data_IF_428209859632
#
_entry.id   IF_428209859632
#
_cell.length_a   1.000
_cell.length_b   1.000
_cell.length_c   1.000
_cell.angle_alpha   90.00
_cell.angle_beta   90.00
_cell.angle_gamma   90.00
#
_symmetry.space_group_name_H-M   'P 1'
#
loop_
_entity.id
_entity.type
_entity.pdbx_description
1 polymer ?
#
# COMPACT_ATOMS: atom_id res chain seq x y z
N UNK A 1 -15.93 0.28 -15.40
CA UNK A 1 -14.96 -1.12 -15.37
C UNK A 1 -16.13 -2.17 -15.39
N UNK A 2 -17.34 -2.15 -15.32
CA UNK A 2 -17.90 -3.36 -15.46
C UNK A 2 -18.12 -3.74 -17.10
N UNK A 3 -18.59 -2.71 -17.96
CA UNK A 3 -18.58 -2.86 -19.13
C UNK A 3 -16.77 -3.18 -19.83
N UNK A 4 -16.39 -3.15 -19.29
CA UNK A 4 -14.32 -3.57 -19.68
C UNK A 4 -14.54 -4.80 -19.44
N UNK A 5 -15.11 -5.62 -17.96
CA UNK A 5 -14.91 -6.64 -17.64
C UNK A 5 -16.17 -7.57 -18.54
N UNK A 6 -17.19 -6.90 -18.90
CA UNK A 6 -18.30 -8.03 -19.68
C UNK A 6 -17.16 -8.03 -21.19
N UNK A 7 -17.03 -6.96 -21.75
CA UNK A 7 -15.99 -6.90 -22.78
C UNK A 7 -15.05 -8.21 -23.03
N UNK A 8 -14.10 -8.47 -22.18
CA UNK A 8 -13.33 -8.94 -21.92
C UNK A 8 -12.21 -8.79 -22.80
N UNK A 9 -10.59 -10.02 -22.10
CA UNK A 9 -9.91 -9.88 -22.82
C UNK A 9 -8.63 -10.95 -22.75
N UNK A 10 -8.71 -11.57 -24.54
CA UNK A 10 -8.05 -12.58 -24.24
C UNK A 10 -8.51 -13.77 -23.67
N UNK A 11 -9.86 -13.85 -23.80
CA UNK A 11 -11.08 -14.81 -23.40
C UNK A 11 -11.24 -14.64 -21.71
N UNK A 12 -10.67 -13.78 -21.16
CA UNK A 12 -10.93 -13.42 -19.68
C UNK A 12 -11.94 -12.88 -19.79
N UNK A 13 -13.67 -12.86 -18.96
CA UNK A 13 -14.31 -12.03 -18.65
C UNK A 13 -14.27 -11.91 -17.17
N UNK A 14 -15.34 -10.54 -16.71
CA UNK A 14 -15.85 -10.69 -15.36
C UNK A 14 -16.81 -10.22 -14.90
N UNK A 15 -17.18 -10.24 -13.34
CA UNK A 15 -18.31 -9.57 -12.88
C UNK A 15 -17.75 -9.10 -11.55
N UNK A 16 -18.69 -7.59 -11.54
CA UNK A 16 -18.67 -7.42 -9.88
C UNK A 16 -19.57 -7.65 -9.47
N UNK A 17 -19.02 -7.88 -7.49
CA UNK A 17 -20.16 -8.19 -6.67
C UNK A 17 -19.83 -7.30 -5.81
N UNK A 18 -20.83 -6.34 -5.04
CA UNK A 18 -20.77 -5.57 -3.93
C UNK A 18 -20.27 -6.19 -2.61
N UNK A 19 -19.67 -5.53 -2.17
CA UNK A 19 -19.49 -5.91 -0.45
C UNK A 19 -19.82 -5.20 0.73
N UNK A 20 -20.33 -5.94 2.05
CA UNK A 20 -20.52 -4.90 2.59
C UNK A 20 -18.79 -4.10 3.78
N UNK A 21 -19.38 -2.99 3.54
CA UNK A 21 -18.03 -2.10 3.62
C UNK A 21 -17.52 -2.38 5.42
N UNK A 22 -16.50 -2.56 6.10
CA UNK A 22 -16.15 -2.32 7.60
C UNK A 22 -16.80 -1.07 7.94
N UNK A 23 -17.01 -1.07 8.96
CA UNK A 23 -17.17 -0.12 9.98
C UNK A 23 -16.43 0.21 11.14
N UNK A 24 -14.62 0.36 10.95
CA UNK A 24 -14.15 1.05 12.20
C UNK A 24 -14.46 1.93 13.17
N UNK A 25 -14.39 1.62 14.21
CA UNK A 25 -14.80 2.73 15.09
C UNK A 25 -14.07 3.72 14.94
N UNK A 26 -13.94 5.74 15.03
CA UNK A 26 -13.32 6.72 15.22
C UNK A 26 -12.72 6.71 13.82
N UNK A 27 -13.06 5.80 12.68
CA UNK A 27 -12.56 6.34 11.20
C UNK A 27 -13.75 6.93 10.67
N UNK A 28 -13.79 8.44 10.19
CA UNK A 28 -14.75 8.98 9.50
C UNK A 28 -14.99 7.71 8.19
N UNK A 29 -16.67 7.90 7.50
CA UNK A 29 -17.13 7.11 6.71
C UNK A 29 -16.04 7.52 5.42
N UNK A 30 -15.84 8.38 4.95
CA UNK A 30 -14.52 8.94 3.83
C UNK A 30 -13.65 8.12 4.12
N UNK A 31 -13.15 7.47 4.42
CA UNK A 31 -11.53 6.42 4.59
C UNK A 31 -12.09 5.16 4.78
N UNK A 32 -13.24 4.54 5.02
CA UNK A 32 -14.10 3.64 4.74
C UNK A 32 -13.53 2.90 3.18
N UNK A 33 -12.68 2.06 2.96
CA UNK A 33 -12.46 1.80 1.97
C UNK A 33 -14.51 0.75 1.40
N UNK A 34 -14.39 0.44 0.18
CA UNK A 34 -15.15 -0.10 -0.39
C UNK A 34 -15.07 -0.86 -0.96
N UNK A 35 -14.91 -2.54 -0.57
CA UNK A 35 -14.94 -3.90 -0.97
C UNK A 35 -15.63 -4.42 -2.45
N UNK A 36 -15.13 -5.16 -3.15
CA UNK A 36 -15.82 -5.71 -3.77
C UNK A 36 -14.76 -7.47 -4.19
N UNK A 37 -15.78 -8.12 -4.63
CA UNK A 37 -15.18 -9.40 -5.29
C UNK A 37 -15.60 -9.09 -6.72
N UNK A 38 -14.16 -9.06 -7.58
CA UNK A 38 -14.25 -9.43 -8.98
C UNK A 38 -13.91 -11.02 -9.02
N UNK A 39 -14.97 -11.42 -10.16
CA UNK A 39 -15.03 -12.46 -10.18
C UNK A 39 -14.94 -13.17 -11.99
N UNK A 40 -13.63 -13.44 -11.86
CA UNK A 40 -12.76 -13.91 -13.11
C UNK A 40 -13.09 -15.24 -14.12
N UNK A 41 -13.51 -15.01 -14.85
CA UNK A 41 -13.95 -16.33 -15.81
C UNK A 41 -12.43 -16.28 -17.11
N UNK A 42 -12.28 -17.64 -17.02
CA UNK A 42 -11.52 -18.16 -18.83
C UNK A 42 -12.41 -18.59 -19.43
N UNK A 43 -12.31 -18.49 -20.71
CA UNK A 43 -13.07 -19.12 -21.82
C UNK A 43 -15.05 -19.52 -21.08
N UNK A 44 -15.40 -18.65 -20.88
CA UNK A 44 -16.41 -18.85 -19.71
C UNK A 44 -16.63 -19.86 -18.58
N UNK A 45 -15.10 -20.47 -18.12
CA UNK A 45 -15.03 -20.96 -17.11
C UNK A 45 -14.83 -20.13 -15.83
N UNK A 46 -15.61 -20.43 -15.02
CA UNK A 46 -15.28 -19.86 -13.25
C UNK A 46 -13.28 -20.14 -13.35
N UNK A 47 -12.67 -18.80 -13.37
CA UNK A 47 -10.95 -19.14 -12.82
C UNK A 47 -10.88 -18.49 -11.51
N UNK A 48 -10.85 -17.71 -11.50
CA UNK A 48 -10.54 -16.72 -9.91
C UNK A 48 -11.54 -15.87 -9.61
N UNK A 49 -11.44 -15.07 -8.07
CA UNK A 49 -11.82 -14.15 -7.37
C UNK A 49 -10.78 -12.98 -6.81
N UNK A 50 -10.82 -11.60 -7.47
CA UNK A 50 -10.17 -11.02 -7.06
C UNK A 50 -10.65 -9.70 -6.29
N UNK A 51 -10.38 -10.05 -5.09
CA UNK A 51 -10.63 -8.86 -3.73
C UNK A 51 -10.13 -7.93 -4.53
N UNK A 52 -11.22 -6.12 -4.70
CA UNK A 52 -10.82 -5.13 -4.97
C UNK A 52 -11.57 -3.91 -3.60
N UNK A 53 -10.68 -3.68 -3.12
CA UNK A 53 -10.73 -2.39 -2.40
C UNK A 53 -10.69 -1.14 -3.03
N UNK A 54 -11.66 0.19 -2.91
CA UNK A 54 -11.39 1.49 -3.43
C UNK A 54 -11.44 2.22 -2.57
N UNK A 55 -10.85 2.79 -2.26
CA UNK A 55 -10.75 4.35 -1.66
C UNK A 55 -11.21 5.89 -2.31
N UNK A 56 -11.15 6.53 -1.54
CA UNK A 56 -11.37 7.78 -1.90
C UNK A 56 -10.22 8.78 -1.89
N UNK A 57 -10.04 9.77 -2.90
CA UNK A 57 -8.44 10.43 -2.49
C UNK A 57 -8.48 10.84 -1.26
N UNK A 58 -7.32 10.41 -1.02
CA UNK A 58 -6.71 10.91 0.40
C UNK A 58 -5.93 12.18 0.17
N UNK A 59 -5.70 13.24 -0.01
CA UNK A 59 -4.84 14.57 0.04
C UNK A 59 -4.54 14.95 -0.88
N UNK A 60 -5.04 14.47 -2.21
CA UNK A 60 -4.60 14.44 -3.69
C UNK A 60 -3.51 13.33 -4.20
N UNK A 61 -3.46 12.16 -3.21
CA UNK A 61 -3.16 10.71 -4.17
C UNK A 61 -3.40 9.96 -5.38
N UNK A 62 -4.72 10.60 -5.51
CA UNK A 62 -5.11 9.81 -6.53
C UNK A 62 -5.07 11.11 -8.09
N UNK A 63 -4.48 12.32 -7.47
CA UNK A 63 -3.92 13.35 -8.95
C UNK A 63 -2.61 13.05 -9.60
N UNK A 64 -1.94 12.11 -9.07
CA UNK A 64 -0.70 11.81 -9.91
C UNK A 64 -0.46 10.40 -9.74
N UNK A 65 0.24 9.82 -10.95
CA UNK A 65 0.74 7.95 -10.87
C UNK A 65 2.14 8.04 -11.61
N UNK A 66 2.39 7.06 -10.42
CA UNK A 66 3.48 6.56 -11.88
C UNK A 66 3.51 5.21 -11.89
N UNK A 67 3.40 5.48 -13.54
CA UNK A 67 3.01 4.25 -14.42
C UNK A 67 4.21 3.71 -14.79
N UNK A 68 3.41 1.91 -14.32
CA UNK A 68 4.77 1.27 -14.17
C UNK A 68 4.66 -0.28 -15.00
N UNK A 69 5.33 -0.84 -15.70
CA UNK A 69 4.92 -2.61 -15.84
C UNK A 69 6.62 -3.14 -15.20
N UNK A 70 6.30 -4.03 -14.30
CA UNK A 70 7.23 -4.75 -13.47
C UNK A 70 7.35 -5.87 -14.66
N UNK A 71 9.15 -5.79 -14.92
CA UNK A 71 9.39 -6.71 -16.21
C UNK A 71 8.99 -8.38 -15.93
N UNK A 72 9.11 -8.85 -14.45
CA UNK A 72 8.67 -9.86 -14.36
C UNK A 72 7.10 -10.41 -14.88
N UNK A 73 6.27 -9.50 -14.32
CA UNK A 73 4.77 -9.64 -14.80
C UNK A 73 4.35 -9.28 -16.21
N UNK A 74 5.22 -8.89 -16.94
CA UNK A 74 5.60 -8.68 -18.44
C UNK A 74 5.70 -10.30 -18.57
N UNK A 75 6.57 -10.69 -18.31
CA UNK A 75 7.32 -11.81 -18.76
C UNK A 75 6.57 -13.23 -18.05
N UNK A 76 5.10 -13.40 -17.12
CA UNK A 76 4.49 -14.20 -16.94
C UNK A 76 3.36 -14.62 -17.83
N UNK A 77 3.15 -13.41 -18.09
CA UNK A 77 2.33 -13.57 -19.48
C UNK A 77 2.42 -13.75 -20.86
N UNK A 78 3.61 -13.77 -20.98
CA UNK A 78 4.53 -14.33 -22.34
C UNK A 78 4.52 -15.69 -22.30
N UNK A 79 4.83 -16.15 -20.91
CA UNK A 79 5.14 -17.55 -20.58
C UNK A 79 3.97 -18.55 -20.82
N UNK A 80 2.96 -17.81 -20.98
CA UNK A 80 1.17 -18.59 -20.68
C UNK A 80 1.06 -18.07 -22.28
N UNK A 81 1.44 -17.32 -22.96
CA UNK A 81 0.97 -17.42 -24.30
C UNK A 81 0.03 -16.10 -24.74
N UNK A 82 0.12 -15.47 -23.33
CA UNK A 82 -0.99 -13.94 -23.43
C UNK A 82 -0.21 -12.95 -23.93
N UNK A 83 -0.23 -11.49 -24.16
CA UNK A 83 0.22 -10.61 -24.63
C UNK A 83 0.87 -9.54 -23.57
N UNK A 84 2.05 -9.11 -23.57
CA UNK A 84 1.97 -8.12 -22.19
C UNK A 84 1.17 -7.27 -21.98
N UNK A 85 0.89 -7.07 -20.45
CA UNK A 85 -0.08 -5.87 -20.19
C UNK A 85 0.02 -4.71 -20.05
N UNK A 86 -0.75 -3.90 -20.61
CA UNK A 86 0.03 -2.25 -20.65
C UNK A 86 0.32 -1.97 -19.22
N UNK A 87 1.07 -0.92 -19.01
CA UNK A 87 1.49 -0.44 -17.71
C UNK A 87 0.26 -0.33 -16.60
N UNK A 88 0.39 0.27 -15.72
CA UNK A 88 -0.69 0.42 -14.76
C UNK A 88 -0.33 1.72 -13.94
N UNK A 89 -0.97 2.62 -13.76
CA UNK A 89 -0.92 3.51 -12.95
C UNK A 89 -0.58 2.97 -11.25
N UNK A 90 0.21 3.79 -10.63
CA UNK A 90 0.16 3.19 -9.13
C UNK A 90 0.49 4.55 -8.28
N UNK A 91 -0.38 4.63 -7.21
CA UNK A 91 0.08 5.39 -6.38
C UNK A 91 1.59 6.13 -6.21
N UNK A 92 1.94 7.27 -5.77
CA UNK A 92 3.13 7.59 -5.71
C UNK A 92 4.14 7.53 -4.83
N UNK A 93 5.44 6.81 -4.30
CA UNK A 93 5.54 6.37 -3.48
C UNK A 93 5.65 7.56 -1.91
N UNK A 94 5.76 8.69 -2.19
CA UNK A 94 5.48 9.70 -0.72
C UNK A 94 4.19 9.02 0.10
N UNK A 95 3.23 9.28 -1.16
CA UNK A 95 1.90 8.61 0.02
C UNK A 95 1.30 7.27 0.13
N UNK A 96 2.14 6.11 -0.07
CA UNK A 96 2.34 5.02 0.06
C UNK A 96 2.70 4.73 1.27
N UNK A 97 4.07 5.50 1.36
CA UNK A 97 4.60 5.55 3.04
C UNK A 97 4.18 6.13 4.20
N UNK A 98 3.69 7.08 3.41
CA UNK A 98 3.14 8.49 4.25
C UNK A 98 1.33 7.20 4.85
N UNK A 99 1.30 6.79 4.35
CA UNK A 99 -0.39 5.77 4.58
C UNK A 99 0.51 4.63 5.39
N UNK A 100 1.24 3.67 5.14
CA UNK A 100 1.92 3.00 5.75
C UNK A 100 2.04 3.87 6.91
N UNK A 101 3.10 4.32 7.22
CA UNK A 101 3.58 5.22 8.43
C UNK A 101 2.04 5.15 9.45
N UNK A 102 1.07 6.05 8.86
CA UNK A 102 0.26 6.49 9.65
C UNK A 102 -0.62 4.93 10.47
N UNK A 103 -0.80 4.02 9.53
CA UNK A 103 -1.23 2.75 10.00
C UNK A 103 -0.57 1.87 10.66
N UNK A 104 0.83 1.87 10.48
CA UNK A 104 2.17 1.04 11.71
C UNK A 104 1.78 1.61 12.88
N UNK A 105 2.03 3.54 12.73
CA UNK A 105 2.09 3.91 13.68
C UNK A 105 0.44 4.16 15.14
N UNK A 106 -0.35 3.66 14.34
CA UNK A 106 -1.95 3.87 15.11
C UNK A 106 -2.02 3.19 16.52
N UNK A 107 -2.29 3.66 17.48
CA UNK A 107 -2.85 2.89 18.85
C UNK A 107 -2.97 1.71 18.90
N UNK A 108 -3.12 0.76 19.54
CA UNK A 108 -3.40 -0.51 19.19
C UNK A 108 -3.07 -1.52 17.67
N UNK A 109 -2.55 -0.76 16.89
CA UNK A 109 -1.92 -1.26 15.67
C UNK A 109 -1.80 -2.65 15.19
N UNK A 110 -2.16 -3.97 14.80
CA UNK A 110 -2.29 -4.86 14.33
C UNK A 110 -1.11 -4.97 13.20
N UNK A 111 -0.73 -3.77 12.51
CA UNK A 111 0.23 -4.11 10.97
C UNK A 111 1.49 -4.31 10.56
N UNK A 112 1.88 -5.33 11.54
CA UNK A 112 3.33 -5.55 11.58
C UNK A 112 3.94 -5.60 10.22
N UNK A 113 3.30 -6.03 9.14
CA UNK A 113 3.38 -6.17 7.94
C UNK A 113 4.03 -5.13 7.39
N UNK A 114 3.00 -3.26 7.51
CA UNK A 114 3.36 -2.25 7.40
C UNK A 114 5.37 -2.19 7.43
N UNK A 115 5.86 -3.08 8.48
CA UNK A 115 7.08 -2.58 8.31
C UNK A 115 7.91 -3.67 7.53
N UNK A 116 7.41 -4.83 6.55
CA UNK A 116 7.88 -4.95 5.69
C UNK A 116 7.97 -4.59 4.67
N UNK A 117 6.84 -4.32 4.16
CA UNK A 117 6.28 -2.80 3.22
C UNK A 117 7.18 -1.50 3.38
N UNK A 118 7.29 -1.12 4.28
CA UNK A 118 8.13 -0.11 4.07
C UNK A 118 9.70 -0.09 3.72
N UNK A 119 10.37 -1.28 3.93
CA UNK A 119 11.50 -1.81 3.59
C UNK A 119 11.48 -1.88 2.51
N UNK A 120 10.43 -2.58 1.81
CA UNK A 120 10.74 -2.56 0.14
C UNK A 120 10.16 -1.28 -0.49
N UNK A 121 9.10 -0.37 -0.06
CA UNK A 121 8.86 0.76 -0.64
C UNK A 121 10.03 1.98 -0.58
N UNK A 122 10.92 1.78 0.62
CA UNK A 122 11.54 3.11 0.91
C UNK A 122 12.78 2.60 -0.21
N UNK A 123 13.05 1.62 -0.85
CA UNK A 123 14.27 1.04 -2.22
C UNK A 123 15.49 2.12 -1.90
N UNK A 124 16.39 2.65 -3.15
CA UNK A 124 17.54 3.57 -2.64
C UNK A 124 17.24 5.25 -3.34
N UNK A 125 15.65 5.39 -3.31
CA UNK A 125 16.05 6.61 -3.79
C UNK A 125 14.81 7.35 -3.34
N UNK A 126 14.18 7.50 -2.28
CA UNK A 126 13.02 8.27 -1.63
C UNK A 126 13.40 9.84 -1.45
N UNK A 127 12.42 10.67 -2.40
CA UNK A 127 12.62 11.88 -1.69
C UNK A 127 11.98 12.51 -0.20
N UNK A 128 12.83 12.64 0.16
CA UNK A 128 12.34 12.60 1.95
C UNK A 128 11.63 14.20 2.30
N UNK A 129 11.69 15.20 1.59
CA UNK A 129 11.10 16.29 1.40
C UNK A 129 9.49 16.00 1.05
N UNK A 130 9.10 15.10 -0.06
CA UNK A 130 8.06 15.16 -0.48
C UNK A 130 7.31 14.25 0.99
N UNK A 131 8.07 12.86 0.79
CA UNK A 131 7.40 11.68 1.83
C UNK A 131 7.24 13.22 3.28
N UNK A 132 8.19 13.97 3.77
CA UNK A 132 7.45 15.08 4.44
C UNK A 132 6.00 15.64 4.68
N UNK A 133 6.01 15.92 3.51
CA UNK A 133 5.21 16.68 3.19
C UNK A 133 3.91 16.50 3.27
N UNK A 134 3.64 14.99 2.56
CA UNK A 134 2.56 14.26 2.45
C UNK A 134 2.46 13.66 3.69
N UNK A 135 3.23 13.38 4.45
CA UNK A 135 3.10 13.09 6.45
C UNK A 135 2.24 13.94 6.86
N UNK A 136 2.79 14.83 7.25
CA UNK A 136 2.42 15.89 7.81
C UNK A 136 1.11 16.23 7.59
N UNK A 137 0.71 16.36 5.98
CA UNK A 137 -0.62 16.51 5.48
C UNK A 137 -1.80 15.83 5.74
N UNK A 138 -1.16 13.50 5.87
CA UNK A 138 -1.93 12.90 5.76
C UNK A 138 -2.61 12.80 7.72
N UNK A 139 -1.34 12.94 8.01
CA UNK A 139 -1.62 12.89 9.98
C UNK A 139 -2.47 13.98 10.11
N UNK A 140 -2.31 14.80 9.76
CA UNK A 140 -3.07 16.09 9.99
C UNK A 140 -4.71 15.71 9.56
N UNK A 141 -4.57 15.11 8.15
CA UNK A 141 -5.41 14.86 7.63
C UNK A 141 -6.75 13.77 8.55
N UNK A 142 -6.12 13.12 8.81
CA UNK A 142 -7.01 11.55 9.23
C UNK A 142 -6.90 11.69 10.93
N UNK A 143 -6.46 12.74 11.69
CA UNK A 143 -6.30 13.19 13.09
C UNK A 143 -6.32 11.84 13.92
N UNK A 144 -5.92 10.43 13.87
CA UNK A 144 -5.46 9.85 14.84
C UNK A 144 -4.56 10.15 15.78
N UNK A 145 -3.37 9.99 15.02
CA UNK A 145 -2.29 10.68 16.26
C UNK A 145 -1.53 11.34 15.21
N UNK A 146 -0.55 12.07 15.58
CA UNK A 146 0.06 13.01 15.23
C UNK A 146 1.70 13.01 14.78
N UNK A 147 1.81 14.08 14.01
CA UNK A 147 2.85 13.71 12.94
C UNK A 147 4.18 14.67 14.09
N UNK A 148 5.67 14.02 14.34
CA UNK A 148 6.21 12.61 13.64
C UNK A 148 5.56 11.75 14.73
N UNK A 149 5.02 10.43 14.41
CA UNK A 149 4.61 9.21 15.31
C UNK A 149 5.62 8.62 16.09
N UNK A 150 5.24 7.57 16.84
CA UNK A 150 6.65 6.72 17.31
C UNK A 150 6.09 5.62 17.12
N UNK A 151 6.57 4.11 16.18
CA UNK A 151 6.11 3.05 16.27
C UNK A 151 6.69 2.38 17.66
N UNK A 152 5.72 1.70 17.96
CA UNK A 152 5.78 0.45 19.02
C UNK A 152 5.36 -0.98 18.63
N UNK A 153 6.13 -1.78 19.12
CA UNK A 153 6.00 -2.62 18.80
C UNK A 153 4.77 -3.73 19.29
N UNK A 154 3.80 -4.12 19.22
CA UNK A 154 2.55 -4.61 19.61
C UNK A 154 2.44 -6.15 19.73
N UNK A 155 1.69 -6.44 20.55
CA UNK A 155 1.86 -8.11 21.27
C UNK A 155 1.65 -9.22 19.42
N UNK A 156 2.02 -10.42 19.93
CA UNK A 156 2.21 -11.43 18.90
C UNK A 156 3.19 -10.40 17.04
N UNK A 157 3.58 -9.56 17.04
CA UNK A 157 3.93 -8.88 16.04
C UNK A 157 5.40 -9.55 14.78
N UNK A 158 5.81 -10.35 15.72
CA UNK A 158 6.78 -11.10 16.15
C UNK A 158 6.38 -12.30 15.12
N UNK A 159 5.65 -12.81 15.20
CA UNK A 159 5.00 -13.85 14.54
C UNK A 159 4.38 -13.53 13.07
N UNK A 160 3.71 -12.28 13.00
CA UNK A 160 3.12 -11.65 12.01
C UNK A 160 4.74 -11.18 10.57
N UNK A 161 5.39 -10.65 11.78
CA UNK A 161 6.53 -10.52 10.92
C UNK A 161 7.22 -11.18 10.30
N UNK A 162 7.49 -12.60 11.04
CA UNK A 162 7.94 -13.59 10.46
C UNK A 162 7.71 -14.16 9.26
N UNK A 163 6.35 -14.24 9.10
CA UNK A 163 5.93 -14.73 8.08
C UNK A 163 5.75 -14.09 7.09
N UNK A 164 5.15 -12.45 7.20
CA UNK A 164 5.97 -12.08 6.36
C UNK A 164 6.53 -11.63 5.40
N UNK A 165 7.85 -11.56 6.31
CA UNK A 165 8.97 -11.21 5.78
C UNK A 165 9.97 -12.38 5.20
N UNK A 166 9.21 -13.68 5.08
CA UNK A 166 9.68 -14.92 4.56
C UNK A 166 10.34 -14.50 3.25
N UNK A 167 11.88 -15.15 2.74
CA UNK A 167 12.48 -15.05 1.42
C UNK A 167 12.15 -13.39 0.82
N UNK A 168 12.25 -12.62 1.35
CA UNK A 168 12.89 -11.15 1.06
C UNK A 168 14.02 -10.56 1.55
N UNK A 169 14.56 -9.65 1.33
CA UNK A 169 15.53 -8.91 1.52
C UNK A 169 15.60 -7.70 2.45
N UNK A 170 14.91 -8.32 3.81
CA UNK A 170 14.50 -7.53 4.42
C UNK A 170 15.31 -7.74 6.07
N UNK A 171 15.18 -6.82 7.01
CA UNK A 171 15.83 -6.83 8.61
C UNK A 171 15.59 -8.31 8.95
N UNK A 172 16.06 -8.77 10.13
CA UNK A 172 15.40 -10.33 10.68
C UNK A 172 14.32 -10.61 11.24
N UNK A 173 14.32 -9.52 11.87
CA UNK A 173 13.19 -9.63 13.40
C UNK A 173 12.41 -7.60 12.87
N UNK A 174 11.40 -8.12 14.15
CA UNK A 174 10.18 -7.35 13.94
C UNK A 174 10.88 -6.05 15.14
N UNK A 175 11.68 -6.28 16.09
CA UNK A 175 12.41 -5.36 16.96
C UNK A 175 13.36 -4.61 15.81
N UNK A 176 13.85 -5.11 15.24
CA UNK A 176 15.23 -4.81 14.34
C UNK A 176 14.42 -3.92 13.54
N UNK A 177 12.98 -4.01 12.51
CA UNK A 177 12.41 -3.53 12.10
C UNK A 177 11.39 -1.96 12.68
N UNK A 178 11.27 -2.18 13.90
CA UNK A 178 10.24 -1.21 14.69
C UNK A 178 11.83 -0.43 14.73
N UNK A 179 12.52 -0.74 14.92
CA UNK A 179 14.24 0.27 15.07
C UNK A 179 14.06 1.16 14.14
N UNK A 180 14.84 0.37 12.62
CA UNK A 180 14.68 0.94 11.69
C UNK A 180 13.97 1.92 10.71
N UNK A 181 12.24 1.07 11.44
CA UNK A 181 10.98 2.66 10.84
C UNK A 181 10.86 3.87 11.71
N UNK A 182 11.69 3.89 13.20
CA UNK A 182 11.16 4.78 13.81
C UNK A 182 12.54 5.41 13.49
N UNK A 183 13.68 5.36 13.24
CA UNK A 183 15.16 5.72 12.34
C UNK A 183 14.68 6.54 10.55
N UNK A 184 13.47 5.98 10.03
CA UNK A 184 13.59 6.39 8.92
C UNK A 184 12.24 7.61 9.26
N UNK A 185 11.24 7.65 10.14
CA UNK A 185 10.48 8.80 10.61
C UNK A 185 11.52 9.94 10.61
N UNK A 186 12.45 9.62 11.39
CA UNK A 186 13.46 10.79 11.77
C UNK A 186 13.96 11.28 10.78
N UNK A 187 14.44 10.14 10.12
CA UNK A 187 14.73 10.82 8.65
C UNK A 187 14.02 11.75 7.83
N UNK A 188 12.82 11.28 7.93
CA UNK A 188 11.60 12.45 6.95
C UNK A 188 11.50 13.55 8.01
N UNK A 189 11.19 13.31 9.45
CA UNK A 189 10.92 14.25 9.85
C UNK A 189 11.89 15.69 9.92
N UNK A 190 12.92 15.50 9.58
CA UNK A 190 14.69 16.34 9.51
C UNK A 190 14.63 16.64 8.18
N UNK A 191 13.98 16.45 7.44
CA UNK A 191 14.19 17.03 5.62
C UNK A 191 13.65 18.09 5.48
N UNK A 192 14.35 18.57 4.64
CA UNK A 192 14.37 20.29 4.94
C UNK A 192 14.53 21.45 5.70
N UNK A 193 15.55 20.56 6.82
CA UNK A 193 16.30 21.42 7.67
C UNK A 193 17.59 22.41 6.51
N UNK A 194 17.48 23.28 6.58
CA UNK A 194 18.45 24.26 6.14
C UNK A 194 19.81 23.32 6.85
N UNK A 195 21.13 23.11 6.01
CA UNK A 195 22.08 23.26 7.03
C UNK A 195 22.41 24.31 8.14
N UNK A 196 22.17 23.98 8.97
CA UNK A 196 22.09 25.20 10.06
C UNK A 196 23.89 25.67 10.01
N UNK A 197 23.81 27.30 9.91
CA UNK A 197 25.06 28.47 9.75
C UNK A 197 26.21 27.47 11.12
#
# INVERSE_FOLDING_TARGET
>A
MEESLEEGWEGFTGVVAPREPAHPRGVPAEYVMWPFDVKLSYRGRPWCTVRLEVGYDEIGDAEQADVELAPDVAGAFARVGLPAPGPVPLMAGPYQIAQKLHRVSAPGSDRARDLVDLQLAVGECIDYDAARRVCERLFAYRRLQGWPPTVVKGEGWDSIYAAESEGLDVLPTADGAVSWVNGLIGRIAGAGGAPGA
#
